data_IF_172567971930
#
_entry.id   IF_172567971930
#
_cell.length_a   1.000
_cell.length_b   1.000
_cell.length_c   1.000
_cell.angle_alpha   90.00
_cell.angle_beta   90.00
_cell.angle_gamma   90.00
#
_symmetry.space_group_name_H-M   'P 1'
#
loop_
_entity.id
_entity.type
_entity.pdbx_description
1 polymer ?
#
# COMPACT_ATOMS: atom_id res chain seq x y z
N UNK A 1 37.10 28.09 -64.17
CA UNK A 1 36.32 27.69 -65.23
C UNK A 1 34.73 28.69 -64.56
N UNK A 2 34.24 29.32 -65.67
CA UNK A 2 32.73 30.14 -64.77
C UNK A 2 31.57 30.07 -66.47
N UNK A 3 30.85 29.11 -66.25
CA UNK A 3 29.89 30.07 -66.81
C UNK A 3 28.38 28.53 -66.86
N UNK A 4 27.45 28.92 -66.32
CA UNK A 4 26.64 30.75 -66.62
C UNK A 4 24.93 30.20 -66.76
N UNK A 5 23.89 30.64 -66.37
CA UNK A 5 22.60 30.82 -66.64
C UNK A 5 21.62 30.02 -65.53
N UNK A 6 20.44 30.15 -64.98
CA UNK A 6 19.88 31.61 -65.66
C UNK A 6 18.28 31.60 -64.48
N UNK A 7 18.23 32.96 -64.05
CA UNK A 7 16.79 33.32 -63.64
C UNK A 7 15.23 32.03 -63.10
N UNK A 8 14.00 32.48 -62.92
CA UNK A 8 13.49 33.63 -62.54
C UNK A 8 12.70 33.45 -61.14
N UNK A 9 12.25 33.87 -60.07
CA UNK A 9 11.10 35.12 -60.39
C UNK A 9 9.92 34.42 -59.17
N UNK A 10 9.49 35.80 -58.85
CA UNK A 10 8.18 35.34 -57.63
C UNK A 10 8.64 34.67 -56.03
N UNK A 11 8.36 36.03 -55.32
CA UNK A 11 7.73 37.30 -54.68
C UNK A 11 6.72 36.68 -53.77
N UNK A 12 6.95 36.12 -52.76
CA UNK A 12 5.95 35.99 -52.19
C UNK A 12 6.77 37.03 -50.15
N UNK A 13 5.39 37.95 -50.41
CA UNK A 13 5.17 39.06 -49.42
C UNK A 13 4.78 38.38 -48.58
N UNK A 14 5.83 38.27 -46.92
CA UNK A 14 5.26 37.53 -45.66
C UNK A 14 4.88 38.75 -45.55
N UNK A 15 3.22 38.55 -45.07
CA UNK A 15 2.55 39.84 -44.27
C UNK A 15 2.90 39.24 -42.57
N UNK A 16 3.45 39.82 -41.72
CA UNK A 16 3.23 39.47 -40.29
C UNK A 16 2.34 40.41 -39.93
N UNK A 17 1.17 39.30 -39.66
CA UNK A 17 0.29 40.03 -38.80
C UNK A 17 0.39 39.39 -37.36
N UNK A 18 0.84 40.52 -36.51
CA UNK A 18 1.20 40.48 -35.15
C UNK A 18 -0.41 40.02 -34.27
N UNK A 19 -0.40 38.65 -33.74
CA UNK A 19 -1.64 38.54 -33.25
C UNK A 19 -0.66 38.00 -31.73
N UNK A 20 -1.43 38.78 -30.74
CA UNK A 20 -1.22 38.42 -29.50
C UNK A 20 -1.91 36.88 -28.70
N UNK A 21 -1.47 36.39 -28.07
CA UNK A 21 -2.23 34.88 -27.51
C UNK A 21 -1.26 33.59 -26.85
N UNK A 22 -1.24 34.14 -25.84
CA UNK A 22 -0.88 32.63 -25.28
C UNK A 22 0.40 31.45 -25.14
N UNK A 23 1.21 31.61 -24.20
CA UNK A 23 2.20 30.66 -24.16
C UNK A 23 1.59 29.34 -23.89
N UNK A 24 1.46 28.29 -25.26
CA UNK A 24 0.53 27.12 -24.97
C UNK A 24 1.25 26.83 -23.72
N UNK A 25 0.04 26.69 -22.71
CA UNK A 25 -0.04 25.65 -21.30
C UNK A 25 0.62 24.81 -21.63
N UNK A 26 1.76 24.28 -21.28
CA UNK A 26 1.89 22.88 -21.40
C UNK A 26 0.49 21.97 -21.28
N UNK A 27 0.41 21.67 -22.12
CA UNK A 27 -0.79 20.26 -21.74
C UNK A 27 0.37 19.66 -20.31
N UNK A 28 -1.70 19.42 -19.54
CA UNK A 28 -1.47 18.87 -18.11
C UNK A 28 -0.94 17.29 -18.87
N UNK A 29 0.20 16.45 -18.30
CA UNK A 29 0.23 15.06 -18.49
C UNK A 29 -1.01 14.18 -18.43
N UNK A 30 -1.66 13.75 -19.14
CA UNK A 30 -2.54 13.23 -19.11
C UNK A 30 -2.63 12.14 -18.75
N UNK A 31 -2.95 11.74 -17.59
CA UNK A 31 -3.02 10.51 -16.61
C UNK A 31 -3.04 9.17 -17.39
N UNK A 32 -2.14 8.59 -17.99
CA UNK A 32 -2.17 6.78 -17.99
C UNK A 32 -2.33 6.22 -17.47
N UNK A 33 -2.92 5.35 -17.17
CA UNK A 33 -3.93 4.33 -16.37
C UNK A 33 -2.56 3.03 -16.84
N UNK A 34 -2.39 2.58 -17.92
CA UNK A 34 -1.69 1.63 -18.02
C UNK A 34 0.03 1.65 -17.56
N UNK A 35 0.57 3.01 -18.48
CA UNK A 35 1.57 3.01 -17.89
C UNK A 35 2.45 3.47 -16.41
N UNK A 36 1.57 4.00 -15.37
CA UNK A 36 1.69 4.14 -14.30
C UNK A 36 1.06 2.71 -13.51
N UNK A 37 0.08 2.24 -13.52
CA UNK A 37 0.16 0.78 -13.18
C UNK A 37 1.40 -0.19 -13.73
N UNK A 38 2.00 -0.09 -14.99
CA UNK A 38 3.27 -0.45 -15.01
C UNK A 38 4.07 -0.39 -13.58
N UNK A 39 4.47 0.57 -13.39
CA UNK A 39 5.08 1.46 -11.87
C UNK A 39 4.66 0.70 -10.97
N UNK A 40 3.45 0.33 -10.59
CA UNK A 40 2.89 -0.47 -9.56
C UNK A 40 3.11 -1.84 -9.64
N UNK A 41 3.18 -2.45 -10.43
CA UNK A 41 3.63 -3.87 -11.04
C UNK A 41 5.10 -4.51 -10.67
N UNK A 42 5.75 -2.87 -11.02
CA UNK A 42 7.58 -2.93 -10.50
C UNK A 42 7.70 -3.29 -9.42
N UNK A 43 7.23 -2.32 -8.85
CA UNK A 43 7.28 -2.26 -7.25
C UNK A 43 6.78 -3.32 -6.55
N UNK A 44 6.08 -3.47 -6.72
CA UNK A 44 5.09 -4.76 -6.15
C UNK A 44 5.68 -6.14 -6.39
N UNK A 45 6.54 -6.21 -7.71
CA UNK A 45 7.66 -7.35 -7.70
C UNK A 45 8.90 -7.55 -6.72
N UNK A 46 9.43 -6.28 -6.99
CA UNK A 46 10.27 -6.12 -5.40
C UNK A 46 9.90 -6.45 -4.34
N UNK A 47 8.69 -5.49 -3.96
CA UNK A 47 8.02 -5.89 -2.64
C UNK A 47 8.07 -7.25 -2.39
N UNK A 48 7.72 -8.33 -3.34
CA UNK A 48 7.10 -10.06 -3.25
C UNK A 48 8.67 -10.35 -3.10
N UNK A 49 9.55 -10.08 -4.10
CA UNK A 49 11.18 -10.88 -3.72
C UNK A 49 11.89 -10.43 -2.87
N UNK A 50 11.60 -9.04 -1.93
CA UNK A 50 12.28 -8.70 -0.74
C UNK A 50 11.18 -9.43 0.31
N UNK A 51 10.00 -9.68 0.68
CA UNK A 51 9.41 -10.46 1.51
C UNK A 51 10.16 -11.73 1.58
N UNK A 52 9.99 -12.72 0.26
CA UNK A 52 10.48 -14.36 0.16
C UNK A 52 12.11 -14.08 0.79
N UNK A 53 12.50 -13.06 0.62
CA UNK A 53 14.16 -13.31 0.70
C UNK A 53 14.24 -13.39 2.39
N UNK A 54 13.72 -12.05 3.04
CA UNK A 54 13.68 -11.93 4.17
C UNK A 54 12.97 -12.87 4.87
N UNK A 55 11.55 -14.06 4.28
CA UNK A 55 11.58 -14.86 5.34
C UNK A 55 11.82 -16.14 4.96
N UNK A 56 12.75 -16.28 4.16
CA UNK A 56 13.74 -17.25 3.79
C UNK A 56 15.28 -17.37 4.96
N UNK A 57 15.26 -16.09 4.98
CA UNK A 57 16.18 -15.37 5.80
C UNK A 57 15.92 -15.82 7.25
N UNK A 58 15.08 -15.44 7.60
CA UNK A 58 14.09 -15.74 9.12
C UNK A 58 13.63 -17.41 9.71
N UNK A 59 13.67 -17.85 8.29
CA UNK A 59 13.60 -19.68 8.09
C UNK A 59 14.85 -20.42 8.54
N UNK A 60 15.96 -19.80 7.90
CA UNK A 60 17.28 -20.10 8.45
C UNK A 60 18.49 -19.76 9.31
N UNK A 61 17.59 -19.02 10.48
CA UNK A 61 18.60 -18.58 11.65
C UNK A 61 17.95 -19.38 12.68
N UNK A 62 18.39 -20.27 13.49
CA UNK A 62 18.38 -20.69 14.48
C UNK A 62 18.90 -20.07 15.94
N UNK A 63 17.77 -19.46 16.15
CA UNK A 63 18.61 -18.71 18.01
C UNK A 63 17.87 -16.76 17.82
N UNK A 64 18.05 -16.78 18.99
CA UNK A 64 16.87 -15.70 19.62
C UNK A 64 17.15 -14.03 19.21
N UNK A 65 18.40 -14.08 18.33
CA UNK A 65 19.01 -13.16 17.57
C UNK A 65 19.02 -13.30 16.03
N UNK A 66 18.49 -12.68 15.11
CA UNK A 66 18.95 -12.64 13.86
C UNK A 66 20.19 -12.28 13.15
N UNK A 67 20.70 -13.35 12.35
CA UNK A 67 21.85 -13.27 11.47
C UNK A 67 22.04 -12.11 11.27
N UNK A 68 23.06 -11.04 11.17
CA UNK A 68 23.66 -10.12 9.55
C UNK A 68 22.59 -10.08 8.86
N UNK A 69 22.69 -10.95 8.10
CA UNK A 69 21.85 -11.61 6.65
C UNK A 69 19.96 -11.37 6.86
N UNK A 70 19.99 -11.95 8.14
CA UNK A 70 18.55 -11.91 8.19
C UNK A 70 18.17 -10.40 8.37
N UNK A 71 19.21 -9.53 9.32
CA UNK A 71 18.64 -8.18 9.59
C UNK A 71 18.84 -7.06 8.08
N UNK A 72 19.68 -7.52 7.19
CA UNK A 72 19.77 -6.87 5.71
C UNK A 72 18.82 -7.64 5.50
N UNK A 73 18.01 -8.59 4.94
CA UNK A 73 17.01 -8.41 4.36
C UNK A 73 16.02 -8.41 4.70
N UNK A 74 15.97 -8.23 6.48
CA UNK A 74 14.79 -7.41 6.95
C UNK A 74 14.78 -5.83 6.46
N UNK A 75 15.89 -5.13 6.34
CA UNK A 75 16.16 -3.87 6.09
C UNK A 75 15.58 -3.73 4.42
N UNK A 76 16.09 -4.63 3.55
CA UNK A 76 15.64 -4.48 2.44
C UNK A 76 14.04 -4.79 1.87
N UNK A 77 13.33 -5.69 2.96
CA UNK A 77 12.03 -5.97 3.03
C UNK A 77 11.12 -4.70 3.15
N UNK A 78 11.92 -3.81 4.32
CA UNK A 78 11.33 -2.38 4.75
C UNK A 78 11.47 -1.06 3.58
N UNK A 79 12.56 -1.31 3.22
CA UNK A 79 12.44 -0.22 1.97
C UNK A 79 11.44 -0.76 1.24
N UNK A 80 11.97 -1.81 0.42
CA UNK A 80 10.48 -2.35 -1.02
C UNK A 80 9.36 -2.12 -0.73
N UNK A 81 8.69 -2.39 0.45
CA UNK A 81 7.77 -2.35 1.28
C UNK A 81 7.11 -0.89 1.11
N UNK A 82 7.64 0.24 1.84
CA UNK A 82 7.93 1.54 1.97
C UNK A 82 7.26 2.21 0.18
N UNK A 83 8.20 1.57 -0.85
CA UNK A 83 8.23 1.67 -1.90
C UNK A 83 7.02 1.19 -2.26
N UNK A 84 6.50 0.16 -2.35
CA UNK A 84 5.42 -0.13 -2.99
C UNK A 84 3.98 0.42 -2.49
N UNK A 85 4.23 0.75 -1.19
CA UNK A 85 2.93 1.05 -0.89
C UNK A 85 2.82 2.85 -1.23
N UNK A 86 3.94 3.62 -1.36
CA UNK A 86 3.85 4.84 -2.16
C UNK A 86 3.39 4.67 -3.45
N UNK A 87 3.72 3.82 -4.26
CA UNK A 87 3.76 4.14 -5.83
C UNK A 87 2.31 3.20 -5.70
N UNK A 88 2.15 2.53 -5.15
CA UNK A 88 0.66 2.14 -5.19
C UNK A 88 -0.54 3.24 -4.71
N UNK A 89 0.04 4.07 -3.87
CA UNK A 89 -1.04 5.10 -2.91
C UNK A 89 -1.17 6.29 -4.28
N UNK A 90 -0.03 6.77 -4.80
CA UNK A 90 -0.30 7.78 -5.35
C UNK A 90 -0.88 7.13 -6.84
N UNK A 91 -0.51 5.79 -7.41
CA UNK A 91 -1.52 5.42 -8.55
C UNK A 91 -3.00 5.13 -8.06
N UNK A 92 -3.18 4.94 -6.88
CA UNK A 92 -4.70 4.77 -6.93
C UNK A 92 -5.44 6.51 -6.40
N UNK A 93 -4.87 6.89 -5.96
CA UNK A 93 -5.34 8.60 -5.52
C UNK A 93 -5.69 9.59 -7.03
N UNK A 94 -5.27 9.24 -8.20
CA UNK A 94 -5.16 9.07 -9.51
C UNK A 94 -6.02 8.30 -9.97
N UNK A 95 -6.24 7.22 -10.13
CA UNK A 95 -6.86 5.95 -11.06
C UNK A 95 -8.13 5.97 -10.71
N UNK A 96 -8.94 6.49 -9.26
CA UNK A 96 -10.02 6.17 -8.92
C UNK A 96 -10.72 7.67 -8.58
N UNK A 97 -10.28 8.42 -9.30
CA UNK A 97 -10.66 9.91 -9.96
C UNK A 97 -10.95 9.84 -11.31
N UNK A 98 -9.80 9.59 -12.21
CA UNK A 98 -9.59 9.52 -13.77
C UNK A 98 -9.50 8.67 -14.11
N UNK A 99 -9.88 7.48 -14.04
CA UNK A 99 -9.63 6.29 -14.84
C UNK A 99 -10.43 4.90 -13.75
N UNK A 100 -11.62 5.72 -12.96
CA UNK A 100 -12.05 4.77 -12.05
C UNK A 100 -12.34 3.03 -12.88
N UNK A 101 -13.40 3.04 -14.17
CA UNK A 101 -13.44 1.93 -14.90
C UNK A 101 -12.50 0.94 -15.82
N UNK A 102 -10.65 1.19 -15.43
CA UNK A 102 -9.71 0.57 -16.20
C UNK A 102 -9.61 -0.62 -15.55
N UNK A 103 -9.24 -1.62 -15.82
CA UNK A 103 -8.88 -2.98 -15.36
C UNK A 103 -7.71 -2.48 -14.31
N UNK A 104 -6.72 -1.78 -14.80
CA UNK A 104 -5.24 -1.38 -13.83
C UNK A 104 -6.11 -1.12 -12.58
N UNK A 105 -7.28 -0.07 -12.66
CA UNK A 105 -7.43 0.45 -11.15
C UNK A 105 -8.22 -0.46 -9.94
N UNK A 106 -8.88 -1.83 -10.71
CA UNK A 106 -9.69 -2.41 -10.10
C UNK A 106 -8.10 -3.62 -9.39
N UNK A 107 -7.36 -3.60 -10.47
CA UNK A 107 -5.98 -4.79 -9.76
C UNK A 107 -5.22 -3.89 -8.75
N UNK A 108 -4.89 -2.63 -9.29
CA UNK A 108 -4.21 -1.99 -8.02
C UNK A 108 -4.81 -1.79 -6.99
N UNK A 109 -5.98 -1.64 -6.59
CA UNK A 109 -7.40 -1.80 -5.69
C UNK A 109 -7.67 -2.73 -5.14
N UNK A 110 -7.22 -3.84 -5.45
CA UNK A 110 -7.28 -5.20 -5.07
C UNK A 110 -5.33 -5.72 -4.39
N UNK A 111 -4.53 -5.22 -4.63
CA UNK A 111 -3.37 -5.23 -4.33
C UNK A 111 -3.47 -4.45 -3.11
N UNK A 112 -4.29 -3.02 -3.10
CA UNK A 112 -4.28 -2.02 -1.78
C UNK A 112 -4.99 -3.15 -0.64
N UNK A 113 -6.19 -3.82 -0.99
CA UNK A 113 -7.01 -4.31 -0.23
C UNK A 113 -6.11 -5.93 0.43
N UNK A 114 -5.43 -6.25 -0.59
CA UNK A 114 -4.89 -7.56 -0.18
C UNK A 114 -3.63 -7.32 1.09
N UNK A 115 -2.86 -5.91 0.93
CA UNK A 115 -2.01 -5.82 1.94
C UNK A 115 -2.61 -5.45 2.80
N UNK A 116 -3.34 -4.39 3.33
CA UNK A 116 -4.14 -4.02 4.08
C UNK A 116 -5.17 -5.18 4.87
N UNK A 117 -5.42 -6.51 4.45
CA UNK A 117 -5.92 -7.48 5.01
C UNK A 117 -4.74 -8.25 5.70
N UNK A 118 -3.65 -8.57 4.82
CA UNK A 118 -2.60 -9.05 5.40
C UNK A 118 -1.87 -8.62 6.20
N UNK A 119 -1.62 -7.46 6.98
CA UNK A 119 -1.48 -6.34 7.78
C UNK A 119 -1.54 -6.83 9.09
N UNK A 120 -3.34 -6.72 8.91
CA UNK A 120 -4.44 -6.52 9.78
C UNK A 120 -3.89 -7.78 10.49
N UNK A 121 -3.78 -9.33 9.53
CA UNK A 121 -3.14 -11.03 10.54
C UNK A 121 -2.41 -10.81 11.00
N UNK A 122 -1.35 -10.12 10.29
CA UNK A 122 -0.06 -10.05 10.88
C UNK A 122 0.25 -9.36 12.32
N UNK A 123 -0.94 -8.54 12.38
CA UNK A 123 -0.88 -7.52 14.02
C UNK A 123 -1.59 -8.77 14.92
N UNK A 124 -2.70 -9.44 14.12
CA UNK A 124 -3.05 -10.18 15.19
C UNK A 124 -2.41 -11.50 15.73
N UNK A 125 -1.55 -12.03 14.95
CA UNK A 125 -0.71 -13.25 15.21
C UNK A 125 0.18 -12.83 15.74
N UNK A 126 0.64 -11.64 16.29
CA UNK A 126 1.66 -11.42 17.34
C UNK A 126 1.30 -10.60 18.27
N UNK A 127 0.03 -10.79 18.57
CA UNK A 127 -0.89 -10.21 19.94
C UNK A 127 -0.56 -9.02 19.83
N UNK A 128 -0.86 -8.02 18.73
CA UNK A 128 -0.90 -7.10 18.50
C UNK A 128 -2.42 -6.72 18.78
N UNK A 129 -2.52 -4.87 18.39
CA UNK A 129 -3.71 -4.43 17.90
C UNK A 129 -4.00 -4.65 17.02
N UNK A 130 -5.44 -5.32 16.09
CA UNK A 130 -5.65 -5.14 14.89
C UNK A 130 -6.30 -4.18 14.37
N UNK A 131 -6.89 -3.24 15.52
CA UNK A 131 -7.86 -2.25 15.30
C UNK A 131 -6.45 -1.17 14.67
N UNK A 132 -5.35 -1.05 14.57
CA UNK A 132 -4.35 -0.32 14.04
C UNK A 132 -4.39 -0.55 12.70
N UNK A 133 -4.81 -1.74 12.53
CA UNK A 133 -5.05 -1.70 10.67
C UNK A 133 -6.81 -1.21 10.04
N UNK A 134 -7.67 -0.64 11.07
CA UNK A 134 -9.03 -0.33 10.84
C UNK A 134 -8.99 0.67 9.60
N UNK A 135 -7.76 1.70 9.53
CA UNK A 135 -7.65 2.74 8.54
C UNK A 135 -7.55 2.27 7.07
N UNK A 136 -6.59 1.97 7.02
CA UNK A 136 -6.53 1.16 5.31
C UNK A 136 -7.53 0.17 5.39
N UNK A 137 -7.84 -0.35 6.00
CA UNK A 137 -9.09 -1.36 5.71
C UNK A 137 -10.45 -0.58 5.22
N UNK A 138 -10.70 0.22 6.06
CA UNK A 138 -11.70 1.14 5.70
C UNK A 138 -11.84 1.78 4.40
N UNK A 139 -10.90 2.40 4.37
CA UNK A 139 -10.09 2.89 2.84
C UNK A 139 -10.24 2.50 1.89
N UNK A 140 -9.89 1.20 1.44
CA UNK A 140 -10.29 -0.18 0.89
C UNK A 140 -11.51 -0.35 0.85
N UNK A 141 -12.28 -0.47 1.61
CA UNK A 141 -13.36 -1.18 1.32
C UNK A 141 -14.53 0.24 1.01
N UNK A 142 -13.82 1.35 1.34
CA UNK A 142 -14.95 2.41 0.67
C UNK A 142 -14.49 2.50 -0.75
N UNK A 143 -13.59 2.21 -0.80
CA UNK A 143 -12.88 2.54 -2.71
C UNK A 143 -13.65 1.44 -3.60
N UNK A 144 -14.06 0.65 -2.95
CA UNK A 144 -14.92 -0.66 -3.25
C UNK A 144 -16.00 -0.09 -3.58
N UNK A 145 -16.86 0.37 -2.48
CA UNK A 145 -18.09 1.02 -2.13
C UNK A 145 -18.80 1.64 -3.44
N UNK A 146 -17.70 3.06 -3.02
CA UNK A 146 -17.34 4.25 -4.49
C UNK A 146 -17.33 3.60 -5.69
N UNK A 147 -17.02 2.59 -6.13
CA UNK A 147 -16.86 2.05 -7.60
C UNK A 147 -17.85 1.18 -7.97
N UNK A 148 -19.00 1.10 -6.59
CA UNK A 148 -20.44 0.11 -6.83
C UNK A 148 -20.14 -1.69 -7.42
N UNK A 149 -18.54 -1.45 -6.81
CA UNK A 149 -18.08 -3.45 -6.50
C UNK A 149 -18.19 -3.95 -5.48
N UNK A 150 -18.29 -5.17 -5.59
CA UNK A 150 -18.45 -6.00 -4.00
C UNK A 150 -17.20 -5.77 -3.96
N UNK A 151 -17.45 -5.74 -2.16
CA UNK A 151 -16.14 -5.80 -1.52
C UNK A 151 -15.19 -7.59 -1.33
N UNK A 152 -14.19 -8.06 -1.34
CA UNK A 152 -13.56 -8.98 -1.71
C UNK A 152 -14.13 -9.35 -0.26
N UNK A 153 -14.02 -10.76 0.06
CA UNK A 153 -14.70 -11.57 1.17
C UNK A 153 -13.61 -11.37 1.98
N UNK A 154 -12.06 -11.45 1.99
CA UNK A 154 -11.04 -11.30 2.85
C UNK A 154 -10.45 -10.03 3.28
N UNK A 155 -10.95 -9.07 2.77
CA UNK A 155 -11.09 -7.27 2.90
C UNK A 155 -12.33 -7.83 4.16
N UNK A 156 -13.34 -7.83 4.03
CA UNK A 156 -15.01 -7.65 4.74
C UNK A 156 -14.53 -8.70 6.24
N UNK A 157 -13.89 -9.45 6.02
CA UNK A 157 -13.15 -10.73 7.07
C UNK A 157 -12.14 -9.76 7.83
N UNK A 158 -10.84 -9.54 7.56
CA UNK A 158 -9.97 -8.68 7.84
C UNK A 158 -10.88 -7.11 8.83
N UNK A 159 -12.05 -6.68 8.38
CA UNK A 159 -12.56 -5.53 8.95
C UNK A 159 -13.27 -5.80 9.99
N UNK A 160 -13.94 -6.97 9.65
CA UNK A 160 -15.10 -7.71 11.09
C UNK A 160 -13.73 -7.98 12.18
N UNK A 161 -12.42 -8.95 12.04
CA UNK A 161 -12.01 -8.98 12.61
C UNK A 161 -11.41 -8.06 13.60
N UNK A 162 -10.70 -6.78 12.57
CA UNK A 162 -10.08 -5.46 13.27
C UNK A 162 -11.46 -4.43 14.14
N UNK A 163 -12.36 -4.66 13.69
CA UNK A 163 -13.74 -4.28 14.16
C UNK A 163 -13.91 -4.74 15.67
N UNK A 164 -13.78 -5.84 16.08
CA UNK A 164 -13.92 -6.39 17.28
C UNK A 164 -13.16 -5.71 18.29
N UNK A 165 -13.74 -5.49 19.58
CA UNK A 165 -13.31 -5.11 20.75
C UNK A 165 -12.42 -5.50 21.29
N UNK A 166 -10.84 -5.29 21.98
CA UNK A 166 -10.03 -6.23 22.77
C UNK A 166 -10.65 -7.17 23.85
N UNK A 167 -10.30 -8.16 23.66
CA UNK A 167 -10.95 -9.38 24.86
C UNK A 167 -10.28 -8.53 26.08
N UNK A 168 -11.79 -8.66 26.79
CA UNK A 168 -11.54 -7.95 28.10
C UNK A 168 -9.92 -8.92 28.71
N UNK A 169 -9.00 -8.24 29.19
CA UNK A 169 -8.02 -8.83 29.48
C UNK A 169 -8.43 -9.74 31.16
N UNK A 170 -8.13 -10.92 31.11
CA UNK A 170 -8.26 -12.19 31.75
C UNK A 170 -7.69 -11.50 33.00
N UNK A 171 -8.27 -10.93 33.97
CA UNK A 171 -8.35 -10.87 35.42
C UNK A 171 -7.41 -12.26 35.90
N UNK A 172 -6.61 -12.34 36.22
CA UNK A 172 -6.30 -13.09 36.94
C UNK A 172 -6.81 -13.56 37.77
N UNK A 173 -7.81 -14.71 38.04
CA UNK A 173 -8.75 -14.91 39.05
C UNK A 173 -8.09 -14.52 40.49
N UNK A 174 -8.54 -13.74 41.26
CA UNK A 174 -8.17 -13.52 42.57
C UNK A 174 -7.76 -14.20 43.34
N UNK A 175 -6.59 -14.61 43.71
CA UNK A 175 -5.90 -15.85 44.36
C UNK A 175 -7.06 -15.61 45.61
N UNK A 176 -7.31 -17.12 45.71
CA UNK A 176 -8.29 -17.16 46.76
C UNK A 176 -7.76 -17.29 48.43
N UNK A 177 -8.84 -16.32 49.05
CA UNK A 177 -7.96 -15.87 50.04
C UNK A 177 -7.42 -16.97 51.21
N UNK A 178 -6.23 -16.88 51.16
CA UNK A 178 -5.49 -17.73 52.42
C UNK A 178 -6.10 -18.14 53.54
N UNK A 179 -6.07 -19.64 53.74
CA UNK A 179 -7.10 -19.98 54.74
C UNK A 179 -6.90 -19.39 55.92
N UNK A 180 -7.66 -19.03 56.75
CA UNK A 180 -7.52 -18.09 58.62
C UNK A 180 -6.90 -19.07 58.88
N UNK A 181 -5.79 -18.65 59.96
CA UNK A 181 -5.83 -19.81 61.22
C UNK A 181 -6.41 -19.92 61.60
N UNK A 182 -6.70 -21.29 62.30
CA UNK A 182 -7.47 -21.68 63.37
C UNK A 182 -7.16 -21.27 64.69
N UNK A 183 -8.08 -20.78 65.11
CA UNK A 183 -8.09 -20.07 66.56
C UNK A 183 -8.42 -20.98 67.46
N UNK A 184 -7.55 -21.84 67.99
CA UNK A 184 -7.26 -22.68 69.17
C UNK A 184 -8.24 -22.38 69.94
N UNK A 185 -8.91 -22.69 70.41
CA UNK A 185 -10.41 -22.70 71.93
C UNK A 185 -9.31 -23.71 72.48
N UNK A 186 -8.68 -22.58 73.62
CA UNK A 186 -8.29 -23.24 74.88
C UNK A 186 -9.53 -23.63 75.61
N UNK A 187 -10.12 -24.67 76.01
CA UNK A 187 -11.68 -25.16 77.37
C UNK A 187 -10.70 -25.66 78.03
N UNK A 188 -10.31 -24.45 79.29
CA UNK A 188 -10.49 -25.27 80.41
C UNK A 188 -11.84 -25.44 80.97
#
# INVERSE_FOLDING_TARGET
MKTWFRRAGGGVVLVLAAACGGRPEPASARFDAGAEFVKVTAAHAQYVTARDRMERARASAPGVAPPAAAREAEAAYEVAYTHDQLVLATFLNQALNLAPDRPETRQALAMYAGAAAANARHLQERGGDARQALEPLTAAARAYRTLGIPIPADLAAALALAGRPPAPASTPAAAAPAPRPARHRHRR
#
